data_IF_002423784029
#
_entry.id   IF_002423784029
#
_cell.length_a   1.000
_cell.length_b   1.000
_cell.length_c   1.000
_cell.angle_alpha   90.00
_cell.angle_beta   90.00
_cell.angle_gamma   90.00
#
_symmetry.space_group_name_H-M   'P 1'
#
loop_
_entity.id
_entity.type
_entity.pdbx_description
1 polymer ?
#
# COMPACT_ATOMS: atom_id res chain seq x y z
N UNK A 1 -22.82 -12.49 3.55
CA UNK A 1 -21.53 -12.25 4.69
C UNK A 1 -20.74 -11.18 3.78
N UNK A 2 -20.88 -9.78 4.42
CA UNK A 2 -20.15 -8.57 4.40
C UNK A 2 -18.22 -9.19 5.05
N UNK A 3 -17.60 -9.40 4.02
CA UNK A 3 -16.45 -9.67 4.78
C UNK A 3 -15.80 -8.54 4.27
N UNK A 4 -15.94 -7.47 5.26
CA UNK A 4 -15.89 -6.06 5.08
C UNK A 4 -14.56 -5.60 5.40
N UNK A 5 -13.70 -4.58 4.25
CA UNK A 5 -12.84 -4.40 3.90
C UNK A 5 -11.37 -4.83 5.02
N UNK A 6 -11.47 -4.80 6.05
CA UNK A 6 -10.47 -4.85 7.21
C UNK A 6 -9.89 -6.25 7.01
N UNK A 7 -10.41 -7.38 6.79
CA UNK A 7 -10.08 -8.49 6.60
C UNK A 7 -9.10 -8.65 5.18
N UNK A 8 -9.87 -7.96 3.83
CA UNK A 8 -8.96 -7.99 2.84
C UNK A 8 -8.06 -7.22 3.08
N UNK A 9 -7.54 -6.27 4.18
CA UNK A 9 -6.44 -5.47 4.00
C UNK A 9 -5.12 -6.40 5.10
N UNK A 10 -5.81 -7.08 5.85
CA UNK A 10 -4.91 -7.87 6.63
C UNK A 10 -4.14 -9.00 5.70
N UNK A 11 -5.14 -9.64 5.07
CA UNK A 11 -4.55 -10.66 3.94
C UNK A 11 -3.66 -9.80 3.25
N UNK A 12 -4.17 -8.69 2.32
CA UNK A 12 -3.17 -8.17 1.35
C UNK A 12 -1.82 -7.91 2.01
N UNK A 13 -1.79 -7.29 3.12
CA UNK A 13 -0.39 -7.00 3.66
C UNK A 13 0.21 -8.09 4.18
N UNK A 14 -0.70 -9.18 4.70
CA UNK A 14 0.51 -10.55 4.83
C UNK A 14 1.15 -10.77 3.76
N UNK A 15 0.31 -10.75 2.12
CA UNK A 15 0.57 -11.10 1.32
C UNK A 15 1.95 -10.59 0.60
N UNK A 16 2.08 -9.32 0.86
CA UNK A 16 2.83 -8.71 0.27
C UNK A 16 4.31 -8.52 1.59
N UNK A 17 4.20 -8.70 2.73
CA UNK A 17 4.68 -9.22 3.62
C UNK A 17 6.07 -10.89 3.39
N UNK A 18 4.82 -11.81 2.89
CA UNK A 18 5.67 -13.22 2.58
C UNK A 18 5.98 -13.18 1.38
N UNK A 19 5.32 -12.04 0.18
CA UNK A 19 6.43 -11.57 -1.07
C UNK A 19 7.61 -11.53 -0.92
N UNK A 20 8.08 -9.85 0.12
CA UNK A 20 9.20 -9.49 0.10
C UNK A 20 10.21 -10.70 0.88
N UNK A 21 9.79 -11.70 1.54
CA UNK A 21 10.18 -12.89 2.36
C UNK A 21 11.07 -13.94 1.10
N UNK A 22 9.92 -13.90 0.32
CA UNK A 22 10.60 -15.16 -0.53
C UNK A 22 11.33 -14.39 -2.01
N UNK A 23 11.18 -12.76 -1.98
CA UNK A 23 11.87 -12.40 -2.90
C UNK A 23 13.65 -11.56 -3.00
N UNK A 24 13.48 -11.91 -1.08
CA UNK A 24 14.27 -10.88 -0.62
C UNK A 24 15.95 -11.25 -0.89
N UNK A 25 16.98 -10.35 -1.81
CA UNK A 25 17.91 -11.03 -1.69
C UNK A 25 18.32 -10.57 -3.24
N UNK A 26 17.23 -10.61 -4.13
CA UNK A 26 16.97 -11.03 -5.44
C UNK A 26 16.72 -12.35 -6.16
N UNK A 27 15.95 -12.41 -5.52
CA UNK A 27 15.91 -14.11 -5.43
C UNK A 27 15.15 -14.60 -7.48
N UNK A 28 16.37 -14.07 -8.42
CA UNK A 28 15.58 -14.94 -9.57
C UNK A 28 15.13 -15.91 -10.26
N UNK A 29 14.89 -16.78 -9.10
CA UNK A 29 14.24 -17.81 -9.49
C UNK A 29 12.69 -17.90 -9.00
N UNK A 30 12.26 -17.57 -7.99
CA UNK A 30 11.32 -16.78 -7.42
C UNK A 30 10.47 -15.75 -8.07
N UNK A 31 11.39 -14.52 -9.44
CA UNK A 31 11.29 -13.79 -10.12
C UNK A 31 10.76 -14.31 -10.94
N UNK A 32 11.25 -14.73 -11.44
CA UNK A 32 10.77 -15.74 -12.67
C UNK A 32 9.49 -16.92 -12.79
N UNK A 33 9.18 -17.61 -11.23
CA UNK A 33 8.08 -17.86 -10.94
C UNK A 33 6.94 -16.84 -11.17
N UNK A 34 7.73 -16.14 -10.41
CA UNK A 34 6.36 -15.24 -10.43
C UNK A 34 5.67 -14.55 -11.72
N UNK A 35 6.77 -14.10 -12.68
CA UNK A 35 6.98 -13.37 -14.05
C UNK A 35 5.52 -14.47 -14.82
N UNK A 36 6.14 -15.76 -14.44
CA UNK A 36 5.48 -16.92 -15.50
C UNK A 36 4.21 -17.31 -15.12
N UNK A 37 3.77 -17.46 -13.93
CA UNK A 37 2.31 -16.82 -13.54
C UNK A 37 1.33 -15.37 -14.03
N UNK A 38 1.55 -14.69 -13.75
CA UNK A 38 1.79 -13.65 -13.50
C UNK A 38 1.16 -13.19 -15.64
N UNK A 39 1.81 -14.12 -16.51
CA UNK A 39 1.96 -13.93 -18.48
C UNK A 39 0.87 -14.78 -18.70
N UNK A 40 0.27 -15.72 -17.76
CA UNK A 40 -0.58 -16.89 -18.11
C UNK A 40 -1.41 -15.93 -18.08
N UNK A 41 -2.53 -16.53 -19.55
CA UNK A 41 -3.70 -16.04 -19.89
C UNK A 41 -4.70 -16.13 -18.49
N UNK A 42 -5.21 -15.28 -18.46
CA UNK A 42 -6.42 -15.35 -17.71
C UNK A 42 -7.79 -16.09 -17.91
N UNK A 43 -7.91 -17.36 -17.90
CA UNK A 43 -8.96 -17.99 -17.90
C UNK A 43 -10.50 -16.66 -17.05
N UNK A 44 -10.88 -15.88 -18.04
CA UNK A 44 -12.10 -14.68 -17.15
C UNK A 44 -13.39 -15.70 -16.89
N UNK A 45 -13.65 -16.54 -15.66
CA UNK A 45 -14.92 -16.94 -16.00
C UNK A 45 -15.51 -15.81 -15.01
N UNK A 46 -16.30 -14.82 -16.29
CA UNK A 46 -17.81 -14.47 -16.37
C UNK A 46 -18.49 -13.50 -14.77
N UNK A 47 -17.71 -13.70 -13.73
CA UNK A 47 -18.62 -12.68 -12.35
C UNK A 47 -17.53 -11.28 -11.94
N UNK A 48 -16.24 -11.47 -12.24
CA UNK A 48 -15.86 -10.64 -11.17
C UNK A 48 -15.69 -9.12 -12.17
N UNK A 49 -15.98 -9.06 -13.59
CA UNK A 49 -15.76 -7.91 -14.17
C UNK A 49 -14.22 -6.96 -14.44
N UNK A 50 -13.33 -8.31 -14.36
CA UNK A 50 -12.28 -7.72 -14.44
C UNK A 50 -11.27 -7.15 -12.95
N UNK A 51 -12.01 -6.99 -11.97
CA UNK A 51 -11.42 -5.99 -10.80
C UNK A 51 -10.42 -6.62 -10.01
N UNK A 52 -10.29 -8.33 -10.20
CA UNK A 52 -9.20 -8.77 -9.47
C UNK A 52 -8.02 -9.25 -9.46
N UNK A 53 -7.51 -8.87 -10.85
CA UNK A 53 -6.09 -8.66 -11.66
C UNK A 53 -5.12 -8.54 -10.30
N UNK A 54 -3.91 -9.03 -10.05
CA UNK A 54 -2.72 -8.41 -9.56
C UNK A 54 -2.67 -7.05 -9.19
N UNK A 55 -2.48 -6.80 -10.58
CA UNK A 55 -2.04 -4.93 -11.04
C UNK A 55 -2.57 -4.35 -11.03
N UNK A 56 -4.29 -4.80 -11.04
CA UNK A 56 -5.43 -4.14 -10.42
C UNK A 56 -5.75 -3.70 -9.06
N UNK A 57 -5.06 -4.49 -8.12
CA UNK A 57 -4.72 -4.60 -7.13
C UNK A 57 -3.68 -3.55 -6.54
N UNK A 58 -3.05 -3.65 -6.96
CA UNK A 58 -1.91 -2.51 -6.78
C UNK A 58 -2.19 -1.28 -7.30
N UNK A 59 -2.54 -1.35 -8.30
CA UNK A 59 -3.38 0.31 -9.35
C UNK A 59 -3.80 0.65 -7.83
N UNK A 60 -4.94 -0.06 -7.10
CA UNK A 60 -5.62 0.44 -6.35
C UNK A 60 -5.23 0.68 -4.92
N UNK A 61 -4.00 0.11 -4.53
CA UNK A 61 -2.82 0.31 -3.19
C UNK A 61 -2.58 1.99 -3.88
N UNK A 62 -2.04 1.79 -4.92
CA UNK A 62 -1.31 3.37 -5.05
C UNK A 62 -2.15 4.42 -4.84
N UNK A 63 -3.13 4.23 -5.71
CA UNK A 63 -4.25 5.15 -5.51
C UNK A 63 -4.75 5.57 -3.97
N UNK A 64 -4.69 4.53 -3.80
CA UNK A 64 -5.57 4.66 -1.95
C UNK A 64 -4.36 5.37 -1.60
N UNK A 65 -3.03 5.08 -1.56
CA UNK A 65 -1.83 5.74 -0.97
C UNK A 65 -1.90 7.46 -1.44
N UNK A 66 -2.01 7.85 -2.48
CA UNK A 66 -2.59 9.09 -3.01
C UNK A 66 -3.48 9.76 -2.41
N UNK A 67 -4.54 9.30 -1.65
CA UNK A 67 -5.86 9.88 -0.72
C UNK A 67 -5.63 9.97 0.28
N UNK A 68 -4.62 8.89 0.92
CA UNK A 68 -4.41 8.78 2.24
C UNK A 68 -2.99 10.04 2.99
N UNK A 69 -2.32 10.90 1.70
CA UNK A 69 -1.82 11.84 1.71
C UNK A 69 -2.37 12.91 2.55
N UNK A 70 -3.65 13.46 2.10
CA UNK A 70 -4.10 14.44 2.82
C UNK A 70 -5.34 13.87 4.15
N UNK A 71 -5.36 13.02 4.06
CA UNK A 71 -5.35 12.16 5.33
C UNK A 71 -4.94 12.07 6.59
N UNK A 72 -3.72 11.88 6.12
CA UNK A 72 -2.17 11.98 7.01
C UNK A 72 -2.15 13.07 7.64
N UNK A 73 -2.06 13.99 6.73
CA UNK A 73 -1.96 15.90 7.49
C UNK A 73 -2.77 16.06 7.80
N UNK A 74 -4.17 15.95 7.65
CA UNK A 74 -5.30 16.35 8.62
C UNK A 74 -5.05 15.37 9.77
N UNK A 75 -4.82 14.02 10.22
CA UNK A 75 -4.85 13.59 11.47
C UNK A 75 -3.75 13.34 12.05
N UNK A 76 -1.81 14.28 11.25
CA UNK A 76 -1.00 15.00 12.34
C UNK A 76 -1.34 15.59 12.78
N UNK A 77 -2.84 16.69 11.92
CA UNK A 77 -2.68 18.63 12.46
C UNK A 77 -3.45 17.95 14.25
N UNK A 78 -4.89 17.13 14.09
CA UNK A 78 -5.62 16.64 14.93
C UNK A 78 -4.95 16.85 15.84
N UNK A 79 -3.65 15.28 15.67
CA UNK A 79 -3.05 14.32 17.25
C UNK A 79 -2.07 15.28 17.62
N UNK A 80 -1.68 16.38 17.19
CA UNK A 80 -1.15 17.75 17.72
C UNK A 80 -1.82 18.31 18.76
N UNK A 81 -3.09 18.84 18.18
CA UNK A 81 -4.25 19.11 18.98
C UNK A 81 -4.03 18.62 20.34
N UNK A 82 -4.72 17.26 20.16
CA UNK A 82 -5.07 16.33 21.26
C UNK A 82 -3.70 16.28 22.15
N UNK A 83 -2.59 15.95 22.00
CA UNK A 83 -1.60 15.94 22.79
C UNK A 83 -1.57 17.34 23.36
N UNK A 84 -1.46 18.25 22.84
CA UNK A 84 -1.25 19.86 23.08
C UNK A 84 -2.51 19.23 24.52
N UNK A 85 -3.36 19.66 24.31
CA UNK A 85 -4.92 19.43 24.77
C UNK A 85 -4.38 18.36 26.12
N UNK A 86 -4.30 17.15 26.18
CA UNK A 86 -3.86 16.66 27.20
C UNK A 86 -2.77 16.94 28.14
N UNK A 87 -2.02 17.45 27.78
CA UNK A 87 -1.08 17.98 28.15
C UNK A 87 -1.39 19.48 29.02
N UNK A 88 -2.33 20.33 28.62
CA UNK A 88 -2.69 21.54 29.15
C UNK A 88 -3.74 20.80 30.88
N UNK A 89 -4.15 19.63 30.42
CA UNK A 89 -5.64 19.03 31.20
C UNK A 89 -4.59 18.60 31.86
N UNK A 90 -3.32 18.06 32.51
CA UNK A 90 -2.80 17.15 33.01
C UNK A 90 -3.10 16.85 34.65
N UNK A 91 -2.80 18.12 35.12
CA UNK A 91 -2.88 18.55 36.18
C UNK A 91 -4.41 18.32 37.17
N UNK A 92 -5.88 18.49 36.02
CA UNK A 92 -6.67 18.12 36.25
C UNK A 92 -7.46 16.58 36.28
N UNK A 93 -6.41 15.89 35.81
CA UNK A 93 -6.90 14.51 35.68
C UNK A 93 -6.15 13.64 36.48
N UNK A 94 -6.55 12.24 36.50
CA UNK A 94 -6.03 11.01 37.15
C UNK A 94 -5.22 10.76 36.47
N UNK A 95 -4.40 10.21 37.11
CA UNK A 95 -2.87 9.13 36.46
C UNK A 95 -3.23 8.40 35.34
N UNK A 96 -4.60 7.44 35.95
CA UNK A 96 -4.82 6.63 34.96
C UNK A 96 -5.74 7.27 33.64
N UNK A 97 -6.56 8.30 33.99
CA UNK A 97 -6.93 9.05 32.91
C UNK A 97 -6.17 9.64 31.73
N UNK A 98 -4.63 10.16 32.44
CA UNK A 98 -3.89 10.71 31.62
C UNK A 98 -3.37 9.79 31.08
N UNK A 99 -2.80 8.54 31.35
CA UNK A 99 -2.17 7.52 30.47
C UNK A 99 -3.04 6.97 29.54
N UNK A 100 -4.23 7.17 29.53
CA UNK A 100 -5.49 6.27 28.56
C UNK A 100 -5.41 7.08 27.74
N UNK A 101 -5.60 8.52 27.47
CA UNK A 101 -5.75 9.54 26.81
C UNK A 101 -4.39 9.67 25.88
N UNK A 102 -3.15 9.52 26.99
CA UNK A 102 -1.93 10.05 25.94
C UNK A 102 -1.84 8.57 25.19
N UNK A 103 -2.22 7.62 25.54
CA UNK A 103 -2.09 6.15 24.34
C UNK A 103 -3.09 6.90 23.18
N UNK A 104 -3.89 7.13 23.43
CA UNK A 104 -5.02 7.20 22.23
C UNK A 104 -4.53 8.47 21.56
N UNK A 105 -4.11 9.47 21.80
CA UNK A 105 -3.61 10.68 21.06
C UNK A 105 -2.21 10.24 20.69
N UNK A 106 -1.41 9.32 20.93
CA UNK A 106 0.10 8.83 20.44
C UNK A 106 -0.63 7.78 19.23
N UNK A 107 -1.55 7.07 19.44
CA UNK A 107 -1.96 5.92 18.45
C UNK A 107 -1.26 6.38 16.50
N UNK A 108 -0.42 5.98 16.23
CA UNK A 108 -0.11 6.19 14.68
C UNK A 108 -1.49 5.76 13.98
N UNK A 109 -1.21 6.81 12.47
CA UNK A 109 -2.33 7.04 11.50
C UNK A 109 -2.42 4.97 10.96
N UNK A 110 -3.42 4.86 11.06
CA UNK A 110 -4.32 3.48 10.48
C UNK A 110 -4.19 3.83 8.62
N UNK A 111 -2.86 2.81 8.34
CA UNK A 111 -2.89 2.75 6.76
C UNK A 111 -3.60 1.57 5.87
N UNK A 112 -4.46 1.68 5.03
CA UNK A 112 -4.90 0.65 4.08
C UNK A 112 -4.12 0.73 3.00
N UNK A 113 -4.00 1.45 2.62
CA UNK A 113 -2.40 1.54 1.26
C UNK A 113 -1.27 0.74 1.16
N UNK A 114 -0.60 0.35 2.31
CA UNK A 114 0.40 0.00 2.50
C UNK A 114 1.40 0.39 0.99
N UNK A 115 1.60 1.43 0.51
CA UNK A 115 2.40 1.95 0.08
C UNK A 115 3.76 1.30 -0.52
N UNK A 116 4.61 1.70 1.06
CA UNK A 116 6.27 1.89 1.12
C UNK A 116 5.77 -0.09 0.92
N UNK A 117 5.30 -0.69 1.58
CA UNK A 117 5.86 -2.43 1.21
C UNK A 117 5.00 -2.75 0.04
N UNK A 118 3.94 -1.93 -0.67
CA UNK A 118 4.03 -2.27 -2.13
C UNK A 118 4.62 -1.63 -2.89
N UNK A 119 6.00 -1.02 -2.92
CA UNK A 119 6.57 -0.64 -3.73
C UNK A 119 7.76 -0.92 -3.48
N UNK A 120 8.25 -1.68 -2.40
CA UNK A 120 9.51 -2.58 -1.80
C UNK A 120 8.96 -3.84 -2.21
N UNK A 121 8.14 -4.28 -2.22
CA UNK A 121 7.52 -5.89 -3.56
C UNK A 121 7.72 -5.44 -4.63
N UNK A 122 7.71 -4.71 -5.48
CA UNK A 122 7.83 -4.16 -6.71
C UNK A 122 9.20 -3.79 -7.13
N UNK A 123 10.13 -3.12 -6.44
CA UNK A 123 11.33 -2.89 -6.34
C UNK A 123 12.27 -4.45 -6.32
N UNK A 124 11.64 -4.84 -5.43
CA UNK A 124 11.81 -6.26 -5.19
C UNK A 124 12.17 -7.46 -6.69
N UNK A 125 10.74 -7.08 -7.07
CA UNK A 125 10.21 -8.09 -8.40
C UNK A 125 11.39 -7.81 -9.56
N UNK A 126 11.67 -6.94 -9.77
CA UNK A 126 12.62 -5.87 -10.53
C UNK A 126 14.35 -6.18 -10.06
N UNK A 127 14.44 -6.53 -8.68
CA UNK A 127 16.10 -6.04 -8.69
C UNK A 127 16.65 -7.57 -9.60
N UNK A 128 18.29 -6.96 -9.77
CA UNK A 128 18.58 -7.89 -10.65
C UNK A 128 18.60 -7.66 -12.16
N UNK A 129 17.91 -6.36 -12.64
CA UNK A 129 17.77 -6.12 -14.35
C UNK A 129 16.98 -7.44 -14.46
N UNK A 130 15.40 -7.44 -14.35
CA UNK A 130 14.75 -8.42 -14.83
C UNK A 130 13.97 -7.96 -15.42
N UNK A 131 14.60 -7.54 -17.04
CA UNK A 131 14.19 -6.94 -18.34
C UNK A 131 12.25 -6.92 -18.59
N UNK A 132 12.50 -8.61 -18.56
CA UNK A 132 11.03 -9.03 -18.51
C UNK A 132 9.53 -8.74 -17.68
N UNK A 133 10.01 -8.77 -16.08
CA UNK A 133 9.48 -7.89 -15.33
C UNK A 133 9.07 -6.96 -15.92
N UNK A 134 10.06 -5.84 -15.68
CA UNK A 134 10.38 -4.56 -15.31
C UNK A 134 9.26 -4.01 -17.02
N UNK A 135 9.04 -4.76 -18.38
CA UNK A 135 8.21 -4.16 -19.15
C UNK A 135 7.20 -4.88 -18.99
N UNK A 136 6.95 -5.86 -18.20
CA UNK A 136 4.97 -6.44 -18.08
C UNK A 136 4.72 -5.42 -16.93
N UNK A 137 5.64 -4.77 -16.44
CA UNK A 137 4.58 -3.59 -15.00
C UNK A 137 4.57 -2.63 -15.68
N UNK A 138 4.96 -2.27 -17.09
CA UNK A 138 4.37 -0.72 -18.12
C UNK A 138 3.10 -1.21 -19.10
N UNK A 139 3.63 -2.69 -19.59
CA UNK A 139 2.34 -2.96 -20.68
C UNK A 139 2.29 -4.63 -20.32
N UNK A 140 0.83 -4.96 -20.49
CA UNK A 140 0.74 -6.26 -20.68
C UNK A 140 0.62 -7.06 -21.98
N UNK A 141 0.74 -6.91 -22.87
CA UNK A 141 0.92 -7.48 -24.12
C UNK A 141 -0.29 -9.16 -24.17
N UNK A 142 -1.83 -8.78 -24.64
CA UNK A 142 -2.08 -10.09 -24.83
C UNK A 142 -3.08 -10.47 -23.58
N UNK A 143 -2.89 -9.28 -22.43
CA UNK A 143 -3.97 -9.69 -21.16
C UNK A 143 -5.47 -8.48 -21.94
N UNK A 144 -5.97 -9.04 -21.76
CA UNK A 144 -7.59 -8.44 -21.61
C UNK A 144 -7.54 -6.84 -20.68
N UNK A 145 -6.67 -6.51 -19.77
CA UNK A 145 -6.47 -5.37 -19.10
C UNK A 145 -5.17 -5.15 -18.88
N UNK A 146 -4.60 -3.78 -19.18
CA UNK A 146 -3.25 -3.24 -19.73
C UNK A 146 -3.54 -1.82 -17.91
N UNK A 147 -2.42 -2.58 -17.28
CA UNK A 147 -2.48 -1.83 -16.21
C UNK A 147 -0.79 -1.06 -16.16
N UNK A 148 -0.95 0.23 -16.83
CA UNK A 148 0.59 0.78 -16.49
C UNK A 148 0.86 1.28 -15.16
N UNK A 149 1.72 0.25 -14.43
CA UNK A 149 2.14 0.67 -12.99
C UNK A 149 3.19 1.92 -13.16
N UNK A 150 3.76 1.76 -13.89
CA UNK A 150 4.86 3.36 -13.93
C UNK A 150 4.08 4.49 -13.89
N UNK A 151 3.23 4.67 -14.76
CA UNK A 151 2.20 5.60 -14.46
C UNK A 151 1.43 5.76 -13.41
N UNK A 152 1.07 4.63 -12.74
CA UNK A 152 0.40 5.19 -11.27
C UNK A 152 1.91 5.30 -10.30
N UNK A 153 2.92 5.13 -11.05
CA UNK A 153 4.24 5.10 -9.40
C UNK A 153 4.20 6.92 -9.66
N UNK A 154 4.50 7.47 -11.40
CA UNK A 154 4.73 8.37 -11.43
C UNK A 154 3.31 9.90 -10.73
N UNK A 155 1.91 8.70 -10.91
CA UNK A 155 1.18 9.77 -10.32
C UNK A 155 1.27 10.08 -8.69
N UNK A 156 1.50 9.10 -7.99
CA UNK A 156 1.99 9.12 -6.05
C UNK A 156 3.07 9.90 -6.47
N UNK A 157 4.48 9.91 -7.03
CA UNK A 157 5.54 10.85 -6.78
C UNK A 157 4.99 12.20 -7.04
N UNK A 158 4.22 12.63 -7.84
CA UNK A 158 3.86 13.88 -7.95
C UNK A 158 3.06 14.65 -6.90
N UNK A 159 2.13 13.77 -6.52
CA UNK A 159 1.07 13.87 -5.15
C UNK A 159 2.16 13.85 -3.56
N UNK A 160 2.99 13.11 -3.72
CA UNK A 160 3.90 13.28 -2.89
C UNK A 160 5.20 14.28 -2.65
N UNK A 161 5.50 14.56 -3.82
CA UNK A 161 6.38 15.66 -3.90
C UNK A 161 5.49 17.30 -3.45
N UNK A 162 4.35 17.61 -3.52
CA UNK A 162 3.41 18.51 -3.41
C UNK A 162 3.27 18.37 -2.25
N UNK A 163 3.18 17.23 -1.05
CA UNK A 163 3.05 17.55 -0.14
C UNK A 163 3.96 18.17 0.61
N UNK A 164 5.49 17.24 0.55
CA UNK A 164 6.69 17.40 0.52
C UNK A 164 7.17 19.32 1.06
N UNK A 165 6.84 19.64 -0.37
CA UNK A 165 7.34 20.97 -0.87
C UNK A 165 6.33 21.81 0.64
N UNK A 166 5.52 21.71 1.22
CA UNK A 166 4.63 22.82 2.13
C UNK A 166 5.07 22.39 3.90
#
# INVERSE_FOLDING_TARGET
LKMTAAASDDFYHAGLRLSMALLAGGNAHVQQAFYEELIKPVKVKGHDGGKSGWQVMIKQRLRQGVKEIAERRLFNETQGERIAQVDEDADEMTAGTESVLRLEANRGFQTSAFVAETLEMLRLLCEGHHQSMQEYLREQPGQVYNVNLLGELGELLIHLSAALDK
#
